data_IF_505716009576
#
_entry.id   IF_505716009576
#
_cell.length_a   1.000
_cell.length_b   1.000
_cell.length_c   1.000
_cell.angle_alpha   90.00
_cell.angle_beta   90.00
_cell.angle_gamma   90.00
#
_symmetry.space_group_name_H-M   'P 1'
#
loop_
_entity.id
_entity.type
_entity.pdbx_description
1 polymer ?
#
# COMPACT_ATOMS: atom_id res chain seq x y z
N UNK A 1 -6.45 -10.73 23.42
CA UNK A 1 -4.78 -10.31 23.93
C UNK A 1 -4.77 -9.25 24.39
N UNK A 2 -3.98 -9.24 24.87
CA UNK A 2 -3.64 -7.44 25.35
C UNK A 2 -2.61 -6.85 25.05
N UNK A 3 -2.95 -5.82 23.97
CA UNK A 3 -2.42 -5.20 23.21
C UNK A 3 -1.32 -3.79 23.93
N UNK A 4 -0.32 -4.11 24.82
CA UNK A 4 0.37 -3.25 25.48
C UNK A 4 1.66 -2.32 23.95
N UNK A 5 2.36 -1.90 24.85
CA UNK A 5 3.49 -1.08 24.31
C UNK A 5 4.47 -2.44 24.07
N UNK A 6 4.68 -3.33 24.73
CA UNK A 6 5.12 -4.43 24.16
C UNK A 6 4.80 -5.28 23.34
N UNK A 7 3.95 -4.92 22.34
CA UNK A 7 3.35 -6.11 21.69
C UNK A 7 3.83 -5.63 20.39
N UNK A 8 4.42 -6.47 19.61
CA UNK A 8 4.96 -6.08 18.19
C UNK A 8 3.56 -5.63 17.17
N UNK A 9 2.69 -6.01 17.24
CA UNK A 9 1.26 -6.24 16.69
C UNK A 9 0.63 -4.84 17.16
N UNK A 10 -0.38 -4.25 16.97
CA UNK A 10 -0.79 -2.62 16.88
C UNK A 10 -2.20 -3.25 17.10
N UNK A 11 -3.18 -2.67 18.22
CA UNK A 11 -4.78 -3.34 18.16
C UNK A 11 -4.94 -2.75 16.66
N UNK A 12 -6.15 -3.49 15.82
CA UNK A 12 -6.69 -3.09 14.81
C UNK A 12 -8.12 -3.25 14.89
N UNK A 13 -8.89 -1.62 15.25
CA UNK A 13 -9.73 -0.87 15.39
C UNK A 13 -10.52 -0.57 13.88
N UNK A 14 -11.66 -1.02 13.14
CA UNK A 14 -12.31 -0.48 12.08
C UNK A 14 -11.14 -0.53 11.09
N UNK A 15 -9.93 -1.39 11.16
CA UNK A 15 -9.06 -1.43 9.92
C UNK A 15 -7.92 -0.42 10.15
N UNK A 16 -7.78 0.38 11.05
CA UNK A 16 -7.00 1.37 11.58
C UNK A 16 -6.13 0.57 13.32
N UNK A 17 -4.51 0.63 12.82
CA UNK A 17 -4.06 0.44 13.68
C UNK A 17 -4.17 1.22 14.98
N UNK A 18 -4.54 1.08 16.54
CA UNK A 18 -4.22 1.73 17.26
C UNK A 18 -3.06 1.24 18.10
N UNK A 19 -1.78 2.49 17.94
CA UNK A 19 -0.42 1.95 17.78
C UNK A 19 -0.47 2.63 19.38
N UNK A 20 0.60 1.74 20.18
CA UNK A 20 0.91 3.11 21.40
C UNK A 20 2.25 3.48 21.20
N UNK A 21 2.64 3.00 20.36
CA UNK A 21 4.18 2.93 19.60
C UNK A 21 4.45 3.41 18.23
N UNK A 22 6.01 4.21 18.29
CA UNK A 22 6.07 4.09 16.79
C UNK A 22 6.66 2.52 15.57
N UNK A 23 7.14 2.06 16.69
CA UNK A 23 7.37 0.43 15.85
C UNK A 23 5.93 -0.11 15.56
N UNK A 24 5.17 -0.03 16.24
CA UNK A 24 3.99 -0.73 15.96
C UNK A 24 3.42 0.06 14.88
N UNK A 25 3.33 1.45 14.71
CA UNK A 25 3.16 1.76 13.60
C UNK A 25 3.85 1.56 11.89
N UNK A 26 5.07 1.52 12.45
CA UNK A 26 6.01 0.80 11.20
C UNK A 26 5.60 -0.34 10.62
N UNK A 27 5.64 -1.41 11.62
CA UNK A 27 5.20 -2.68 11.12
C UNK A 27 3.21 -2.89 10.31
N UNK A 28 2.57 -2.15 10.95
CA UNK A 28 1.46 -2.07 9.86
C UNK A 28 1.48 -1.47 8.97
N UNK A 29 2.48 -0.33 8.79
CA UNK A 29 2.63 0.30 7.19
C UNK A 29 3.52 -1.10 6.32
N UNK A 30 4.22 -1.83 6.91
CA UNK A 30 5.18 -2.85 6.28
C UNK A 30 4.24 -4.14 5.69
N UNK A 31 3.25 -4.44 6.86
CA UNK A 31 1.99 -5.20 5.95
C UNK A 31 1.10 -4.83 4.93
N UNK A 32 0.76 -3.48 5.18
CA UNK A 32 -0.36 -2.72 4.43
C UNK A 32 1.16 -2.75 2.93
N UNK A 33 1.85 -2.51 2.68
CA UNK A 33 2.61 -2.22 1.83
C UNK A 33 2.80 -3.47 1.17
N UNK A 34 2.93 -4.81 1.59
CA UNK A 34 2.91 -6.19 2.02
C UNK A 34 1.41 -6.92 1.13
N UNK A 35 0.48 -6.26 1.40
CA UNK A 35 -0.73 -6.76 0.99
C UNK A 35 -0.99 -6.02 -0.20
N UNK A 36 -0.94 -4.57 -0.41
CA UNK A 36 -0.63 -3.96 -1.61
C UNK A 36 -0.20 -4.37 -3.26
N UNK A 37 1.26 -4.82 -2.70
CA UNK A 37 2.36 -5.63 -3.50
C UNK A 37 1.53 -6.97 -4.29
N UNK A 38 1.15 -7.39 -3.63
CA UNK A 38 0.17 -9.02 -3.54
C UNK A 38 -0.95 -8.72 -4.36
N UNK A 39 -1.81 -7.65 -4.00
CA UNK A 39 -2.77 -7.23 -4.96
C UNK A 39 -2.30 -6.34 -6.11
N UNK A 40 -1.52 -5.38 -6.36
CA UNK A 40 -1.09 -5.01 -7.34
C UNK A 40 -0.36 -6.24 -8.50
N UNK A 41 0.61 -7.66 -7.96
CA UNK A 41 0.81 -8.57 -8.77
C UNK A 41 -0.17 -9.27 -9.32
N UNK A 42 -1.52 -9.47 -8.45
CA UNK A 42 -2.28 -10.27 -8.66
C UNK A 42 -3.08 -9.82 -9.99
N UNK A 43 -3.17 -8.24 -9.93
CA UNK A 43 -4.26 -7.60 -11.05
C UNK A 43 -2.85 -7.15 -12.28
N UNK A 44 -1.69 -7.56 -12.03
CA UNK A 44 -0.68 -7.34 -13.17
C UNK A 44 -0.95 -9.16 -13.84
N UNK A 45 -1.04 -10.10 -13.60
CA UNK A 45 -0.83 -11.09 -14.20
C UNK A 45 -2.27 -10.89 -14.95
N UNK A 46 -3.36 -10.34 -15.01
CA UNK A 46 -4.70 -10.21 -15.78
C UNK A 46 -4.84 -10.07 -16.97
N UNK A 47 -3.55 -9.75 -17.80
CA UNK A 47 -3.22 -9.40 -19.29
C UNK A 47 -4.13 -7.95 -19.52
N UNK A 48 -4.14 -6.95 -18.47
CA UNK A 48 -4.38 -5.52 -18.78
C UNK A 48 -3.86 -4.76 -19.76
N UNK A 49 -4.50 -3.62 -20.52
CA UNK A 49 -3.69 -2.62 -20.93
C UNK A 49 -3.19 -1.78 -20.44
N UNK A 50 -2.50 -0.89 -20.64
CA UNK A 50 -1.87 0.39 -19.81
C UNK A 50 -2.11 1.24 -18.81
N UNK A 51 -4.17 1.47 -20.31
CA UNK A 51 -4.50 2.54 -20.06
C UNK A 51 -5.41 1.52 -18.32
N UNK A 52 -5.91 0.25 -18.88
CA UNK A 52 -6.28 -0.67 -17.98
C UNK A 52 -5.74 -0.35 -16.49
N UNK A 53 -4.38 -0.48 -16.42
CA UNK A 53 -3.57 -0.57 -15.24
C UNK A 53 -3.87 0.90 -14.82
N UNK A 54 -3.45 2.11 -15.14
CA UNK A 54 -3.52 3.18 -14.72
C UNK A 54 -4.41 3.31 -14.10
N UNK A 55 -5.98 3.14 -14.98
CA UNK A 55 -8.00 2.46 -14.41
C UNK A 55 -7.49 2.12 -12.95
N UNK A 56 -6.88 1.00 -12.74
CA UNK A 56 -7.16 0.05 -11.92
C UNK A 56 -5.97 0.51 -10.37
N UNK A 57 -4.66 1.32 -10.78
CA UNK A 57 -4.14 1.72 -9.84
C UNK A 57 -4.91 3.04 -9.01
N UNK A 58 -5.39 3.57 -9.88
CA UNK A 58 -6.15 4.78 -9.38
C UNK A 58 -7.40 4.73 -8.73
N UNK A 59 -8.06 3.56 -9.06
CA UNK A 59 -9.48 3.28 -8.91
C UNK A 59 -9.56 2.26 -7.06
N UNK A 60 -8.05 1.24 -7.17
CA UNK A 60 -8.10 0.27 -6.11
C UNK A 60 -6.82 0.64 -5.28
N UNK A 61 -5.62 0.63 -6.34
CA UNK A 61 -4.65 0.74 -5.17
C UNK A 61 -4.23 2.64 -4.82
N UNK A 62 -4.60 3.37 -5.13
CA UNK A 62 -4.25 4.68 -4.83
C UNK A 62 -5.90 4.77 -3.20
N UNK A 63 -6.99 4.59 -4.18
CA UNK A 63 -8.07 4.47 -3.48
C UNK A 63 -7.79 3.77 -1.77
N UNK A 64 -7.19 2.83 -1.56
CA UNK A 64 -6.75 1.70 -0.86
C UNK A 64 -5.97 2.49 0.39
N UNK A 65 -5.37 3.23 -0.16
CA UNK A 65 -4.01 3.84 0.88
C UNK A 65 -4.24 5.11 0.90
N UNK A 66 -5.04 6.08 0.23
CA UNK A 66 -5.86 7.62 0.60
C UNK A 66 -6.64 7.27 2.26
N UNK A 67 -7.57 5.94 1.97
CA UNK A 67 -8.05 5.94 3.19
C UNK A 67 -7.58 5.65 4.35
N UNK A 68 -6.08 4.66 4.16
CA UNK A 68 -5.02 5.31 5.70
C UNK A 68 -4.56 6.62 5.69
N UNK A 69 -4.40 6.67 4.58
CA UNK A 69 -3.41 8.35 4.97
C UNK A 69 -4.44 9.44 5.30
N UNK A 70 -5.74 9.30 5.21
CA UNK A 70 -6.96 10.34 5.57
C UNK A 70 -6.45 10.58 7.59
N UNK A 71 -6.49 9.07 8.26
CA UNK A 71 -6.12 8.99 9.39
C UNK A 71 -4.73 8.95 9.74
N UNK A 72 -3.60 8.22 9.26
CA UNK A 72 -2.48 8.60 9.95
C UNK A 72 -1.71 9.41 9.01
N UNK A 73 -1.05 10.03 10.00
CA UNK A 73 0.39 11.21 9.49
C UNK A 73 1.20 9.56 8.90
N UNK A 74 1.63 9.63 7.58
CA UNK A 74 3.06 8.50 7.08
C UNK A 74 3.98 9.24 6.86
N UNK A 75 5.01 8.69 7.24
CA UNK A 75 6.21 9.36 6.44
C UNK A 75 6.85 9.14 5.42
N UNK A 76 7.44 10.21 4.41
CA UNK A 76 7.93 10.35 3.19
C UNK A 76 7.91 9.02 2.54
N UNK A 77 8.94 8.33 3.01
CA UNK A 77 9.43 6.75 2.72
C UNK A 77 8.19 6.20 2.13
N UNK A 78 7.61 6.07 3.05
CA UNK A 78 6.25 5.36 2.79
C UNK A 78 5.66 5.41 1.28
N UNK A 79 5.48 7.03 0.98
CA UNK A 79 4.75 7.26 -0.20
C UNK A 79 5.90 6.87 -1.62
N UNK A 80 7.29 6.95 -0.92
CA UNK A 80 7.85 6.75 -1.79
C UNK A 80 8.01 5.06 -2.87
N UNK A 81 7.25 4.42 -1.54
CA UNK A 81 7.84 3.14 -2.03
C UNK A 81 6.05 2.40 -2.47
N UNK A 82 5.04 3.29 -2.30
CA UNK A 82 4.07 3.23 -2.78
C UNK A 82 4.42 4.02 -4.61
N UNK A 83 4.72 4.71 -4.65
CA UNK A 83 4.88 5.61 -6.12
C UNK A 83 5.97 4.23 -6.77
N UNK A 84 6.53 3.69 -5.87
CA UNK A 84 7.46 2.29 -6.91
C UNK A 84 6.62 1.54 -7.23
N UNK A 85 5.69 0.47 -6.09
CA UNK A 85 4.47 -0.10 -6.52
C UNK A 85 3.73 0.53 -7.70
N UNK A 86 3.25 1.32 -7.92
CA UNK A 86 2.25 1.69 -8.63
C UNK A 86 2.76 2.08 -9.92
N UNK A 87 4.01 2.35 -9.99
CA UNK A 87 5.03 2.36 -11.58
C UNK A 87 5.19 0.90 -11.81
N UNK A 88 5.80 0.16 -10.89
CA UNK A 88 5.71 -1.36 -11.25
C UNK A 88 4.42 -1.84 -11.97
N UNK A 89 3.82 -1.38 -11.06
CA UNK A 89 2.30 -1.86 -11.39
C UNK A 89 1.76 -1.50 -13.11
N UNK A 90 1.72 0.01 -13.34
CA UNK A 90 1.66 0.27 -15.20
C UNK A 90 2.33 -0.09 -16.05
N UNK A 91 4.08 -0.48 -15.41
CA UNK A 91 5.21 -0.62 -16.34
C UNK A 91 5.26 -2.34 -16.58
N UNK A 92 4.14 -2.77 -15.88
CA UNK A 92 4.57 -4.42 -15.99
C UNK A 92 3.59 -5.03 -17.45
N UNK A 93 5.05 -5.64 -18.12
CA UNK A 93 5.09 -6.02 -19.19
C UNK A 93 4.77 -5.33 -20.19
N UNK A 94 5.10 -3.55 -19.95
CA UNK A 94 4.86 -2.55 -21.11
C UNK A 94 5.76 -2.28 -21.55
N UNK A 95 5.95 -2.18 -23.01
CA UNK A 95 6.95 -1.36 -23.98
C UNK A 95 6.65 -0.59 -24.54
N UNK A 96 7.05 0.44 -24.81
CA UNK A 96 8.29 1.36 -23.84
C UNK A 96 7.54 1.68 -22.45
N UNK A 97 8.32 1.89 -21.52
CA UNK A 97 7.87 2.24 -20.67
C UNK A 97 7.51 3.32 -20.55
N UNK A 98 6.33 3.66 -19.56
CA UNK A 98 6.19 4.92 -19.37
C UNK A 98 6.83 5.59 -18.25
N UNK A 99 7.39 6.94 -17.87
CA UNK A 99 7.73 7.21 -17.29
C UNK A 99 6.70 8.59 -16.74
N UNK A 100 6.43 8.59 -15.47
CA UNK A 100 5.47 9.89 -14.73
C UNK A 100 6.21 10.69 -13.61
#
# INVERSE_FOLDING_TARGET
EWHDSNSHMAAIYLGYPLTSSSTQMMTFLDELLGSTRLIAHRLASRGLSVQGRGLIANTLILSRIWHCLRILTVPAYFLAKIRAIVDQFINFRSFPKASF
#
